data_IF_032606415644
#
_entry.id   IF_032606415644
#
_cell.length_a   1.000
_cell.length_b   1.000
_cell.length_c   1.000
_cell.angle_alpha   90.00
_cell.angle_beta   90.00
_cell.angle_gamma   90.00
#
_symmetry.space_group_name_H-M   'P 1'
#
loop_
_entity.id
_entity.type
_entity.pdbx_description
1 polymer ?
#
# COMPACT_ATOMS: atom_id res chain seq x y z
N UNK A 1 19.14 -5.58 -7.39
CA UNK A 1 18.62 -6.64 -7.16
C UNK A 1 16.55 -6.40 -6.72
N UNK A 2 16.30 -7.34 -7.53
CA UNK A 2 14.49 -7.60 -7.08
C UNK A 2 14.50 -8.15 -5.47
N UNK A 3 14.42 -7.41 -4.06
CA UNK A 3 14.46 -8.03 -3.05
C UNK A 3 12.97 -8.72 -3.22
N UNK A 4 12.89 -9.98 -2.59
CA UNK A 4 11.68 -10.50 -2.66
C UNK A 4 11.53 -10.50 -1.10
N UNK A 5 10.46 -9.80 -0.46
CA UNK A 5 10.12 -9.64 1.05
C UNK A 5 9.66 -10.87 1.48
N UNK A 6 8.71 -11.91 0.74
CA UNK A 6 8.17 -13.01 1.16
C UNK A 6 8.88 -13.73 1.89
N UNK A 7 10.71 -13.89 1.19
CA UNK A 7 11.96 -14.29 1.73
C UNK A 7 12.66 -13.91 3.06
N UNK A 8 12.05 -12.86 3.17
CA UNK A 8 12.59 -12.44 4.45
C UNK A 8 13.86 -11.90 4.09
N UNK A 9 14.55 -11.52 2.74
CA UNK A 9 15.73 -10.93 2.32
C UNK A 9 16.12 -9.61 2.99
N UNK A 10 14.97 -8.85 3.26
CA UNK A 10 15.56 -7.76 3.73
C UNK A 10 15.45 -7.76 5.64
N UNK A 11 16.13 -9.15 5.92
CA UNK A 11 16.07 -9.42 7.39
C UNK A 11 17.84 -10.11 6.89
N UNK A 12 18.33 -10.26 5.79
CA UNK A 12 19.71 -10.46 5.39
C UNK A 12 20.70 -9.65 5.74
N UNK A 13 21.87 -9.83 5.69
CA UNK A 13 22.84 -9.02 6.72
C UNK A 13 23.09 -7.68 5.27
N UNK A 14 23.68 -7.94 4.29
CA UNK A 14 23.60 -7.14 3.01
C UNK A 14 22.51 -5.92 3.33
N UNK A 15 21.46 -6.74 3.52
CA UNK A 15 19.75 -5.49 3.33
C UNK A 15 20.57 -4.89 4.79
N UNK A 16 20.89 -4.95 5.60
CA UNK A 16 21.24 -4.59 6.60
C UNK A 16 22.14 -3.08 6.63
N UNK A 17 22.99 -3.78 6.06
CA UNK A 17 24.06 -2.56 5.80
C UNK A 17 23.61 -1.18 5.05
N UNK A 18 22.07 -1.40 4.24
CA UNK A 18 21.84 -0.66 3.50
C UNK A 18 20.44 0.13 4.55
N UNK A 19 19.91 -0.48 5.61
CA UNK A 19 18.60 -0.19 6.25
C UNK A 19 18.45 -0.96 7.63
N UNK A 20 19.08 -0.74 8.87
CA UNK A 20 19.25 -0.85 9.98
C UNK A 20 17.91 -1.15 10.25
N UNK A 21 16.66 -0.42 9.75
CA UNK A 21 15.41 -0.80 10.54
C UNK A 21 14.53 -2.19 9.52
N UNK A 22 15.22 -2.34 8.12
CA UNK A 22 14.90 -3.73 7.54
C UNK A 22 13.84 -3.82 7.31
N UNK A 23 13.28 -2.76 6.32
CA UNK A 23 12.46 -2.24 5.88
C UNK A 23 11.91 -1.98 4.27
N UNK A 24 11.27 -2.14 3.47
CA UNK A 24 10.89 -1.64 2.30
C UNK A 24 10.14 -0.60 2.41
N UNK A 25 9.54 0.24 1.25
CA UNK A 25 11.31 0.76 0.25
C UNK A 25 12.15 1.38 0.75
N UNK A 26 13.07 0.92 -0.08
CA UNK A 26 14.55 2.42 0.27
C UNK A 26 15.19 2.70 -0.97
N UNK A 27 15.49 3.45 -1.18
CA UNK A 27 16.02 4.19 -2.14
C UNK A 27 17.98 4.73 -2.15
N UNK A 28 18.39 4.27 -3.04
CA UNK A 28 20.02 4.17 -3.04
C UNK A 28 20.38 5.34 -4.05
N UNK A 29 20.43 6.28 -3.57
CA UNK A 29 21.32 7.68 -4.96
C UNK A 29 22.57 7.86 -4.50
N UNK A 30 23.50 7.55 -5.14
CA UNK A 30 24.93 7.00 -4.84
C UNK A 30 24.74 6.60 -3.56
N UNK A 31 25.43 7.80 -2.65
CA UNK A 31 25.88 7.22 -0.83
C UNK A 31 24.90 7.79 -0.39
N UNK A 32 23.80 8.64 -0.72
CA UNK A 32 21.97 8.75 -0.10
C UNK A 32 21.22 8.02 0.08
N UNK A 33 21.25 7.63 1.31
CA UNK A 33 20.08 6.32 1.47
C UNK A 33 18.48 7.34 1.70
N UNK A 34 17.72 6.81 1.68
CA UNK A 34 16.28 7.86 1.97
C UNK A 34 15.58 6.48 1.65
N UNK A 35 14.38 6.80 3.10
CA UNK A 35 13.61 5.78 3.49
C UNK A 35 11.87 6.39 3.74
N UNK A 36 11.03 6.16 4.29
CA UNK A 36 9.60 6.31 3.68
C UNK A 36 9.16 6.25 2.50
N UNK A 37 8.20 5.58 1.93
CA UNK A 37 7.77 5.86 0.47
C UNK A 37 7.21 7.14 0.36
N UNK A 38 6.59 7.62 1.49
CA UNK A 38 6.23 9.15 1.08
C UNK A 38 7.67 10.39 0.75
N UNK A 39 8.33 9.91 1.30
CA UNK A 39 9.60 11.02 1.27
C UNK A 39 10.10 10.37 0.04
N UNK A 40 10.20 8.88 -0.08
CA UNK A 40 11.00 8.50 -1.42
C UNK A 40 10.48 9.78 -2.41
N UNK A 41 9.10 9.31 -2.56
CA UNK A 41 8.16 9.74 -3.58
C UNK A 41 8.44 11.39 -3.95
N UNK A 42 8.46 12.28 -2.78
CA UNK A 42 8.57 13.44 -3.08
C UNK A 42 9.75 13.72 -3.20
N UNK A 43 11.15 13.11 -2.93
CA UNK A 43 12.51 13.51 -3.62
C UNK A 43 12.72 12.81 -4.66
N UNK A 44 11.99 11.47 -5.22
CA UNK A 44 11.99 11.58 -6.97
C UNK A 44 10.86 12.68 -8.00
N UNK A 45 10.06 13.22 -6.84
CA UNK A 45 8.98 14.39 -7.79
C UNK A 45 10.02 15.32 -8.23
N UNK A 46 10.91 15.89 -6.94
CA UNK A 46 11.89 16.95 -6.86
C UNK A 46 12.74 16.74 -7.54
N UNK A 47 13.73 15.86 -7.46
CA UNK A 47 15.18 15.37 -8.15
C UNK A 47 14.51 15.45 -9.74
N UNK A 48 13.65 14.77 -10.24
CA UNK A 48 13.35 14.46 -11.44
C UNK A 48 12.67 15.87 -12.51
N UNK A 49 12.12 16.83 -11.50
CA UNK A 49 11.29 17.70 -12.06
C UNK A 49 10.10 16.79 -12.99
N UNK A 50 9.21 16.18 -12.14
CA UNK A 50 8.57 15.77 -12.83
C UNK A 50 7.23 16.53 -12.97
N UNK A 51 6.06 16.56 -13.73
CA UNK A 51 5.25 17.24 -14.16
C UNK A 51 4.46 17.91 -12.33
N UNK A 52 4.17 19.10 -12.45
CA UNK A 52 3.97 19.68 -11.09
C UNK A 52 2.41 19.43 -10.67
N UNK A 53 1.50 18.82 -11.57
CA UNK A 53 0.32 18.25 -10.81
C UNK A 53 1.01 16.46 -9.92
N UNK A 54 1.69 16.34 -9.56
CA UNK A 54 2.07 14.65 -9.14
C UNK A 54 2.42 15.64 -7.65
N UNK A 55 3.06 16.70 -7.37
CA UNK A 55 3.44 17.18 -6.21
C UNK A 55 3.66 18.82 -6.58
N UNK A 56 2.45 19.48 -6.62
CA UNK A 56 2.32 20.40 -6.63
C UNK A 56 3.74 21.66 -5.79
N UNK A 57 4.20 22.94 -6.44
CA UNK A 57 4.90 23.97 -5.88
C UNK A 57 4.01 24.54 -5.59
N UNK A 58 2.66 25.20 -5.66
CA UNK A 58 1.94 25.93 -4.91
C UNK A 58 1.22 25.15 -3.60
N UNK A 59 1.30 26.34 -2.39
CA UNK A 59 1.15 26.23 -1.01
C UNK A 59 0.10 25.38 -0.12
N UNK A 60 -1.20 25.53 -1.46
CA UNK A 60 -2.56 24.95 -1.17
C UNK A 60 -2.60 24.23 -1.40
N UNK A 61 -2.16 23.70 -2.93
CA UNK A 61 -2.23 22.36 -3.32
C UNK A 61 -1.39 21.48 -2.89
N UNK A 62 0.10 21.81 -2.53
CA UNK A 62 0.26 21.23 -1.92
C UNK A 62 0.63 20.72 0.02
N UNK A 63 0.03 21.00 0.35
CA UNK A 63 -0.94 21.01 1.79
C UNK A 63 -1.73 20.14 1.93
N UNK A 64 -2.79 20.11 0.65
CA UNK A 64 -3.90 19.01 0.55
C UNK A 64 -2.82 18.19 0.33
N UNK A 65 -2.39 17.68 -0.72
CA UNK A 65 -1.45 16.14 -0.95
C UNK A 65 -1.25 16.04 0.89
N UNK A 66 -0.05 16.51 1.28
CA UNK A 66 0.46 16.45 2.55
C UNK A 66 -0.74 16.19 3.70
N UNK A 67 -1.68 16.50 3.89
CA UNK A 67 -3.06 16.54 4.61
C UNK A 67 -3.04 14.88 4.28
N UNK A 68 -3.44 14.85 3.14
CA UNK A 68 -3.93 13.21 3.23
C UNK A 68 -2.87 12.45 3.20
N UNK A 69 -1.33 12.62 2.88
CA UNK A 69 -0.36 11.59 3.14
C UNK A 69 -0.05 11.47 4.50
N UNK A 70 -0.50 12.42 5.33
CA UNK A 70 -0.18 12.60 6.92
C UNK A 70 -1.19 11.21 7.44
N UNK A 71 -2.68 12.05 7.33
CA UNK A 71 -4.18 11.23 7.35
C UNK A 71 -3.95 9.48 6.97
N UNK A 72 -3.18 9.10 5.65
CA UNK A 72 -3.26 7.82 5.37
C UNK A 72 -2.82 6.68 6.33
N UNK A 73 -2.09 7.27 7.29
CA UNK A 73 -0.80 6.34 7.58
C UNK A 73 -1.21 5.43 8.72
N UNK A 74 -2.27 6.45 9.46
CA UNK A 74 -3.35 5.98 10.68
C UNK A 74 -4.44 5.57 10.53
N UNK A 75 -4.86 5.38 8.80
CA UNK A 75 -6.03 5.20 8.03
C UNK A 75 -5.90 4.17 7.18
N UNK A 76 -6.12 4.33 5.80
CA UNK A 76 -6.46 3.68 4.95
C UNK A 76 -5.44 2.38 5.12
N UNK A 77 -4.07 3.24 4.50
CA UNK A 77 -2.54 2.19 5.07
C UNK A 77 -2.82 1.33 6.42
N UNK A 78 -3.34 1.37 7.59
CA UNK A 78 -3.49 0.45 8.79
C UNK A 78 -4.37 -0.26 8.36
N UNK A 79 -5.63 0.29 8.50
CA UNK A 79 -6.65 -0.66 7.97
C UNK A 79 -6.46 -2.13 6.32
N UNK A 80 -6.11 -1.07 5.46
CA UNK A 80 -6.46 -2.01 4.31
C UNK A 80 -5.01 -3.02 4.35
N UNK A 81 -4.13 -3.13 5.21
CA UNK A 81 -3.06 -3.62 5.64
C UNK A 81 -3.57 -4.77 6.36
N UNK A 82 -4.27 -4.06 7.39
CA UNK A 82 -4.72 -5.04 8.65
C UNK A 82 -5.59 -5.95 7.90
N UNK A 83 -6.39 -5.67 7.03
CA UNK A 83 -7.45 -6.68 6.20
C UNK A 83 -6.18 -7.80 5.42
N UNK A 84 -5.69 -7.11 4.64
CA UNK A 84 -4.71 -7.85 3.77
C UNK A 84 -4.01 -9.07 4.63
N UNK A 85 -3.53 -8.85 5.77
CA UNK A 85 -2.69 -9.64 6.45
C UNK A 85 -3.47 -10.64 7.32
N UNK A 86 -5.00 -10.51 7.33
CA UNK A 86 -5.71 -11.06 8.34
C UNK A 86 -6.68 -12.01 7.29
N UNK A 87 -6.84 -11.57 5.88
CA UNK A 87 -7.46 -12.52 4.76
C UNK A 87 -6.41 -13.58 3.95
N UNK A 88 -5.28 -12.97 3.55
CA UNK A 88 -4.19 -12.99 3.00
C UNK A 88 -2.74 -14.37 3.93
N UNK A 89 -1.95 -13.01 4.86
CA UNK A 89 -1.05 -13.97 5.13
C UNK A 89 -0.86 -14.53 6.19
N UNK A 90 -2.18 -13.67 7.13
CA UNK A 90 -1.84 -15.04 8.59
C UNK A 90 -2.58 -16.43 7.96
N UNK A 91 -3.35 -16.72 7.55
CA UNK A 91 -3.89 -18.20 6.91
C UNK A 91 -3.00 -18.69 6.12
N UNK A 92 -2.23 -17.79 5.15
CA UNK A 92 -1.24 -18.67 4.40
C UNK A 92 -0.58 -19.33 5.29
N UNK A 93 0.25 -18.45 6.41
CA UNK A 93 1.44 -18.61 7.19
C UNK A 93 0.75 -19.93 8.63
N UNK A 94 -0.21 -19.48 8.70
CA UNK A 94 -0.83 -20.63 10.23
C UNK A 94 -1.89 -21.80 9.59
N UNK A 95 -2.65 -22.02 8.13
CA UNK A 95 -2.89 -22.36 8.17
C UNK A 95 -4.88 -22.75 8.32
N UNK A 96 -4.99 -21.68 9.43
CA UNK A 96 -5.81 -21.37 9.92
C UNK A 96 -6.87 -20.18 9.75
N UNK A 97 -7.99 -20.28 9.43
CA UNK A 97 -8.62 -18.32 9.71
C UNK A 97 -8.43 -17.47 10.51
N UNK A 98 -8.33 -16.13 10.67
CA UNK A 98 -8.71 -15.33 11.38
C UNK A 98 -10.44 -15.46 12.06
N UNK A 99 -10.29 -15.23 13.52
CA UNK A 99 -11.27 -15.49 14.29
C UNK A 99 -12.35 -14.18 13.57
N UNK A 100 -13.62 -14.92 13.25
CA UNK A 100 -14.96 -13.84 12.26
C UNK A 100 -14.83 -12.76 13.62
N UNK A 101 -15.11 -12.49 14.48
CA UNK A 101 -14.57 -11.25 15.22
C UNK A 101 -13.81 -10.51 14.90
N UNK A 102 -12.37 -10.28 14.87
CA UNK A 102 -11.27 -9.97 14.82
C UNK A 102 -11.68 -9.49 13.33
N UNK A 103 -11.79 -10.36 12.28
CA UNK A 103 -12.02 -9.91 10.82
C UNK A 103 -12.94 -9.12 10.92
N UNK A 104 -14.41 -9.07 11.13
CA UNK A 104 -15.85 -8.22 11.27
C UNK A 104 -14.86 -6.91 11.89
N UNK A 105 -14.81 -6.69 12.93
CA UNK A 105 -13.71 -5.62 13.19
C UNK A 105 -12.59 -4.57 12.43
N UNK A 106 -12.18 -5.81 11.45
CA UNK A 106 -10.87 -4.69 10.97
C UNK A 106 -12.09 -4.26 9.80
N UNK A 107 -12.53 -5.38 8.94
CA UNK A 107 -13.55 -4.46 8.15
C UNK A 107 -14.38 -3.17 8.24
N UNK A 108 -15.24 -3.36 9.76
CA UNK A 108 -15.54 -2.40 9.71
C UNK A 108 -14.96 -1.01 9.90
N UNK A 109 -13.24 -0.97 10.48
CA UNK A 109 -12.47 0.40 10.15
C UNK A 109 -12.20 0.67 9.25
N UNK A 110 -11.94 -0.20 8.31
CA UNK A 110 -11.49 -0.25 6.91
C UNK A 110 -12.59 0.87 6.36
N UNK A 111 -13.79 0.05 6.38
CA UNK A 111 -15.00 1.14 5.99
C UNK A 111 -15.26 2.47 6.36
N UNK A 112 -14.55 2.44 7.59
CA UNK A 112 -15.05 3.70 8.42
C UNK A 112 -14.10 4.51 7.13
N UNK A 113 -12.96 4.29 6.82
CA UNK A 113 -11.62 4.93 6.55
C UNK A 113 -12.23 5.43 4.90
N UNK A 114 -12.61 4.29 4.26
CA UNK A 114 -12.96 4.61 3.20
C UNK A 114 -14.37 5.64 2.59
N UNK A 115 -15.06 5.09 4.00
CA UNK A 115 -16.57 6.52 3.77
C UNK A 115 -15.78 7.83 4.00
N UNK A 116 -14.73 8.30 5.00
CA UNK A 116 -13.97 9.04 5.13
C UNK A 116 -12.94 9.83 4.17
N UNK A 117 -12.55 9.04 3.15
CA UNK A 117 -11.54 9.45 2.16
C UNK A 117 -12.81 9.53 0.73
N UNK A 118 -14.07 9.00 0.52
CA UNK A 118 -15.17 9.47 -0.21
C UNK A 118 -15.43 11.07 0.59
N UNK A 119 -16.00 10.99 1.72
CA UNK A 119 -16.43 12.16 2.32
C UNK A 119 -15.51 13.59 2.51
N UNK A 120 -14.21 13.34 2.41
CA UNK A 120 -13.33 14.07 3.05
C UNK A 120 -11.86 14.68 1.97
N UNK A 121 -11.87 13.68 1.58
CA UNK A 121 -10.76 13.39 -0.16
C UNK A 121 -10.96 13.58 -1.21
N UNK A 122 -12.13 12.60 -1.04
CA UNK A 122 -12.15 12.85 -3.12
C UNK A 122 -13.68 13.74 -3.18
N UNK A 123 -14.07 13.31 -2.34
CA UNK A 123 -15.97 14.24 -2.51
C UNK A 123 -16.24 14.22 -3.96
N UNK A 124 -16.78 15.44 -4.79
CA UNK A 124 -17.23 14.76 -5.76
C UNK A 124 -16.04 15.41 -7.09
N UNK A 125 -14.70 15.34 -6.78
CA UNK A 125 -13.49 15.73 -7.53
C UNK A 125 -13.06 14.33 -8.64
N UNK A 126 -12.64 14.65 -9.32
CA UNK A 126 -12.15 13.59 -10.00
C UNK A 126 -10.93 12.47 -9.65
N UNK A 127 -9.74 13.46 -8.86
CA UNK A 127 -8.95 13.28 -7.76
C UNK A 127 -8.87 13.99 -6.51
N UNK A 128 -7.97 13.35 -5.58
CA UNK A 128 -7.98 13.77 -4.27
C UNK A 128 -7.75 15.39 -4.11
N UNK A 129 -7.02 15.85 -4.78
CA UNK A 129 -6.20 17.32 -4.92
C UNK A 129 -7.32 18.05 -5.69
N UNK A 130 -8.12 17.54 -7.15
CA UNK A 130 -8.65 18.35 -8.37
C UNK A 130 -9.01 17.78 -9.17
N UNK A 131 -8.48 18.07 -10.43
CA UNK A 131 -8.85 17.64 -11.74
C UNK A 131 -7.94 16.83 -12.48
N UNK A 132 -6.54 16.91 -11.49
CA UNK A 132 -5.33 16.29 -12.05
C UNK A 132 -4.66 14.84 -10.61
N UNK A 133 -4.14 13.85 -11.59
CA UNK A 133 -3.81 13.19 -10.51
C UNK A 133 -2.76 13.66 -9.76
N UNK A 134 -2.45 13.25 -8.99
CA UNK A 134 -0.98 13.55 -7.81
C UNK A 134 -0.75 12.20 -6.82
N UNK A 135 0.71 12.05 -6.22
CA UNK A 135 1.11 11.32 -5.33
C UNK A 135 -0.07 11.08 -4.35
N UNK A 136 -0.77 12.03 -3.38
CA UNK A 136 -1.88 11.33 -2.62
C UNK A 136 -3.13 10.00 -3.67
N UNK A 137 -3.13 10.35 -4.64
CA UNK A 137 -4.05 9.57 -5.59
C UNK A 137 -3.39 7.91 -5.44
N UNK A 138 -1.80 7.96 -6.34
CA UNK A 138 -1.17 6.95 -6.01
C UNK A 138 -0.85 6.11 -4.81
N UNK A 139 -0.84 6.89 -3.95
CA UNK A 139 -0.49 6.24 -2.56
C UNK A 139 -1.48 5.59 -2.38
N UNK A 140 -3.23 6.56 -2.25
CA UNK A 140 -4.11 6.37 -1.89
C UNK A 140 -4.67 4.66 -2.94
N UNK A 141 -4.68 4.85 -3.93
CA UNK A 141 -5.22 3.37 -4.69
C UNK A 141 -4.03 2.27 -4.51
N UNK A 142 -2.89 2.14 -4.07
CA UNK A 142 -2.06 0.77 -4.29
C UNK A 142 -2.21 0.54 -2.23
N UNK A 143 -2.65 1.62 -1.80
CA UNK A 143 -3.37 0.92 -0.11
C UNK A 143 -4.26 0.42 -0.47
N UNK A 144 -5.48 0.56 -1.19
CA UNK A 144 -7.13 0.21 -1.27
C UNK A 144 -6.99 -1.25 -2.34
N UNK A 145 -5.65 -1.44 -2.82
CA UNK A 145 -5.75 -2.56 -3.90
C UNK A 145 -5.19 -3.79 -3.05
N UNK A 146 -4.51 -3.59 -1.87
CA UNK A 146 -4.42 -4.59 -0.91
C UNK A 146 -5.20 -5.69 -0.08
N UNK A 147 -6.72 -4.92 -0.15
CA UNK A 147 -7.76 -5.74 -0.05
C UNK A 147 -8.59 -6.35 -0.99
N UNK A 148 -7.97 -5.86 -1.91
CA UNK A 148 -8.90 -6.39 -3.57
C UNK A 148 -8.43 -7.70 -3.52
N UNK A 149 -6.97 -7.57 -3.29
CA UNK A 149 -5.91 -8.78 -3.64
C UNK A 149 -6.02 -10.24 -2.98
N UNK A 150 -6.59 -9.92 -1.54
CA UNK A 150 -7.57 -10.91 -0.79
C UNK A 150 -9.09 -11.05 -1.20
N UNK A 151 -9.45 -10.60 -2.25
CA UNK A 151 -10.63 -10.76 -2.72
C UNK A 151 -11.45 -10.45 -2.36
N UNK A 152 -12.00 -8.99 -1.08
CA UNK A 152 -12.54 -8.30 -0.71
C UNK A 152 -12.46 -6.92 -1.45
N UNK A 153 -13.50 -6.94 -2.40
CA UNK A 153 -13.51 -5.53 -3.26
C UNK A 153 -13.87 -4.59 -2.71
N UNK A 154 -13.18 -3.63 -2.35
CA UNK A 154 -13.77 -1.70 -2.11
C UNK A 154 -14.39 -1.21 -2.48
N UNK A 155 -14.66 -1.10 -3.59
CA UNK A 155 -14.97 -0.72 -4.76
C UNK A 155 -16.48 -0.57 -5.25
N UNK A 156 -17.09 -2.37 -4.66
CA UNK A 156 -17.80 -2.74 -4.93
C UNK A 156 -19.23 -1.50 -4.58
N UNK A 157 -19.92 -1.40 -4.87
CA UNK A 157 -20.81 -0.72 -4.21
C UNK A 157 -20.46 0.87 -3.71
N UNK A 158 -19.55 1.26 -5.03
CA UNK A 158 -18.84 2.58 -4.32
C UNK A 158 -18.84 3.39 -5.78
N UNK A 159 -19.84 3.82 -6.34
CA UNK A 159 -19.85 4.56 -7.64
C UNK A 159 -19.16 5.33 -7.74
N UNK A 160 -18.63 6.12 -6.83
CA UNK A 160 -17.77 7.34 -7.07
C UNK A 160 -15.85 6.96 -6.44
N UNK A 161 -15.87 6.05 -5.61
CA UNK A 161 -14.68 5.86 -5.71
C UNK A 161 -14.12 4.60 -6.93
N UNK A 162 -15.09 3.93 -7.31
CA UNK A 162 -14.57 3.06 -9.05
C UNK A 162 -14.70 3.92 -9.86
N UNK A 163 -15.00 4.75 -9.86
CA UNK A 163 -15.01 5.79 -11.19
C UNK A 163 -13.35 6.50 -10.76
N UNK A 164 -13.30 6.67 -9.69
CA UNK A 164 -11.99 7.21 -9.00
C UNK A 164 -10.66 6.56 -9.43
N UNK A 165 -10.94 5.11 -9.11
CA UNK A 165 -10.00 4.04 -9.02
C UNK A 165 -9.54 4.20 -10.93
N UNK A 166 -10.64 4.15 -11.90
CA UNK A 166 -10.85 3.41 -13.21
C UNK A 166 -9.67 5.21 -13.45
N UNK A 167 -10.00 6.26 -13.63
CA UNK A 167 -9.36 7.59 -13.81
C UNK A 167 -7.80 7.17 -13.49
N UNK A 168 -7.45 7.32 -12.30
CA UNK A 168 -6.06 6.58 -11.50
C UNK A 168 -5.45 5.76 -12.27
N UNK A 169 -6.41 4.46 -12.52
CA UNK A 169 -5.65 3.74 -13.76
C UNK A 169 -5.64 3.70 -14.83
N UNK A 170 -6.19 4.99 -15.47
CA UNK A 170 -5.97 5.21 -17.03
C UNK A 170 -5.02 6.34 -16.99
N UNK A 171 -4.83 7.00 -15.54
CA UNK A 171 -3.57 8.31 -15.78
C UNK A 171 -2.11 7.47 -15.55
N UNK A 172 -2.06 6.84 -14.67
CA UNK A 172 -0.85 5.66 -14.70
C UNK A 172 -0.64 5.10 -15.75
N UNK A 173 -1.55 4.24 -16.86
CA UNK A 173 -1.38 3.34 -17.21
C UNK A 173 -1.72 2.03 -17.07
N UNK A 174 -2.87 1.27 -17.86
CA UNK A 174 -3.39 0.16 -17.31
C UNK A 174 -2.26 -0.97 -17.52
N UNK A 175 -1.49 -1.14 -18.14
CA UNK A 175 -0.43 -1.58 -18.40
C UNK A 175 0.54 -1.63 -16.95
N UNK A 176 1.45 -1.08 -16.72
CA UNK A 176 1.84 -0.28 -15.61
C UNK A 176 0.93 -0.54 -14.35
N UNK A 177 -0.53 -0.16 -13.95
CA UNK A 177 -0.64 -0.73 -12.78
C UNK A 177 -0.99 -2.00 -12.94
N UNK A 178 -1.55 -2.79 -13.78
CA UNK A 178 -1.87 -4.52 -13.75
C UNK A 178 -0.30 -5.19 -12.96
N UNK A 179 0.93 -4.63 -13.97
CA UNK A 179 1.92 -5.26 -13.60
C UNK A 179 2.52 -4.92 -12.47
N UNK A 180 2.06 -3.63 -11.61
CA UNK A 180 2.55 -3.38 -10.55
C UNK A 180 1.53 -3.37 -9.55
N UNK A 181 0.34 -4.53 -9.38
CA UNK A 181 -0.43 -4.65 -8.51
C UNK A 181 -0.26 -6.35 -8.97
N UNK A 182 0.16 -7.13 -9.90
CA UNK A 182 0.36 -8.54 -10.22
C UNK A 182 0.46 -9.58 -9.13
N UNK A 183 1.67 -9.13 -8.12
CA UNK A 183 2.06 -9.36 -6.94
C UNK A 183 0.57 -10.08 -6.22
N UNK A 184 0.21 -8.86 -5.87
CA UNK A 184 -0.99 -8.55 -4.80
C UNK A 184 -2.13 -9.20 -5.17
N UNK A 185 -2.27 -9.51 -6.53
CA UNK A 185 -3.39 -10.29 -6.81
C UNK A 185 -3.47 -11.27 -7.21
N UNK A 186 -2.34 -12.09 -7.07
CA UNK A 186 -2.12 -13.54 -6.91
C UNK A 186 -1.73 -14.00 -5.79
N UNK A 187 -2.75 -13.51 -4.59
CA UNK A 187 -2.81 -13.71 -2.68
C UNK A 187 -2.44 -15.29 -2.35
N UNK A 188 -3.34 -15.54 -3.29
CA UNK A 188 -4.08 -17.36 -3.10
C UNK A 188 -2.57 -18.02 -3.80
N UNK A 189 -1.80 -18.03 -4.16
CA UNK A 189 -0.13 -18.53 -4.26
C UNK A 189 0.82 -18.38 -3.04
N UNK A 190 0.29 -17.44 -2.45
CA UNK A 190 1.63 -17.00 -1.17
C UNK A 190 1.75 -18.38 -0.47
N UNK A 191 0.73 -20.07 -0.07
CA UNK A 191 1.31 -20.86 0.58
C UNK A 191 2.29 -20.99 -0.30
N UNK A 192 2.23 -21.33 -1.81
CA UNK A 192 3.12 -22.28 -2.40
C UNK A 192 4.82 -21.61 -3.02
N UNK A 193 4.33 -19.62 -2.45
CA UNK A 193 5.55 -19.21 -2.68
C UNK A 193 6.34 -19.29 -1.02
N UNK A 194 5.42 -19.48 0.22
CA UNK A 194 6.15 -19.63 1.19
C UNK A 194 6.67 -21.41 1.08
N UNK A 195 6.39 -22.71 0.62
CA UNK A 195 7.02 -23.34 0.39
C UNK A 195 8.18 -23.31 -0.33
N UNK A 196 8.11 -22.69 -1.43
CA UNK A 196 9.20 -22.40 -2.58
C UNK A 196 9.98 -21.89 -2.07
N UNK A 197 10.07 -20.69 -1.56
CA UNK A 197 10.97 -19.71 -1.11
C UNK A 197 11.52 -20.28 0.60
N UNK A 198 11.25 -21.10 0.87
CA UNK A 198 10.86 -21.17 2.64
C UNK A 198 10.88 -20.00 3.62
N UNK A 199 9.84 -19.77 4.15
CA UNK A 199 9.40 -18.75 5.05
C UNK A 199 10.19 -19.06 6.09
N UNK A 200 11.37 -18.09 6.65
CA UNK A 200 11.78 -18.42 7.32
C UNK A 200 11.32 -18.31 9.40
N UNK A 201 11.62 -19.65 9.48
CA UNK A 201 10.98 -19.45 11.31
C UNK A 201 10.74 -19.03 12.40
N UNK A 202 12.23 -17.82 12.21
CA UNK A 202 12.17 -16.89 12.52
C UNK A 202 10.82 -15.52 12.59
N UNK A 203 10.20 -15.63 11.11
CA UNK A 203 9.69 -14.78 10.46
C UNK A 203 8.23 -14.95 11.14
N UNK A 204 7.84 -16.85 10.66
CA UNK A 204 6.49 -17.19 11.15
C UNK A 204 6.12 -17.24 12.65
N UNK A 205 7.47 -17.50 13.45
CA UNK A 205 7.05 -17.12 14.72
C UNK A 205 6.55 -15.87 15.11
N UNK A 206 7.78 -14.64 14.61
CA UNK A 206 7.18 -13.55 14.96
C UNK A 206 5.65 -12.90 14.10
N UNK A 207 5.34 -13.74 13.20
CA UNK A 207 4.23 -13.27 12.59
C UNK A 207 2.75 -13.87 13.50
N UNK A 208 3.02 -15.34 13.75
CA UNK A 208 2.22 -15.85 15.33
C UNK A 208 2.32 -15.31 16.36
N UNK A 209 2.99 -14.46 17.00
CA UNK A 209 3.41 -13.40 18.10
C UNK A 209 2.71 -12.37 17.70
N UNK A 210 2.37 -11.35 16.42
CA UNK A 210 1.48 -10.25 16.62
C UNK A 210 0.22 -10.22 16.64
N UNK A 211 0.07 -11.21 16.13
CA UNK A 211 -2.09 -11.63 16.28
C UNK A 211 -2.50 -12.18 17.09
N UNK A 212 -1.72 -13.01 18.07
CA UNK A 212 -1.95 -13.99 19.12
C UNK A 212 -2.25 -13.09 20.18
#
# INVERSE_FOLDING_TARGET
MSSSTYAGEQYGDEFGKVSIIRKVPVLKDGDFILRESIAILQYLAAKHHTPDHWYPAELQKRVRVDKFLSWQHTSIRTHGSKVFWFRGVLPAVTGAPVPKEKMDAAVKDLKVSLKTFEDKFLQSRPFIIGDKISVADLVAIVEMMQPVGTGLDVFQGRPVLSAWRDRVKKEIGVEVFDEAHKVIMNVDTLPQTFENKGLPEFLKLRIQKMFN
#
